data_IF_743341857644
#
_entry.id   IF_743341857644
#
_cell.length_a   1.000
_cell.length_b   1.000
_cell.length_c   1.000
_cell.angle_alpha   90.00
_cell.angle_beta   90.00
_cell.angle_gamma   90.00
#
_symmetry.space_group_name_H-M   'P 1'
#
loop_
_entity.id
_entity.type
_entity.pdbx_description
1 polymer ?
#
# COMPACT_ATOMS: atom_id res chain seq x y z
N UNK A 1 5.50 14.52 -17.20
CA UNK A 1 5.55 13.41 -16.76
C UNK A 1 5.79 13.76 -15.18
N UNK A 2 4.96 12.68 -14.75
CA UNK A 2 5.08 12.89 -13.39
C UNK A 2 6.38 12.41 -12.80
N UNK A 3 6.97 13.14 -11.56
CA UNK A 3 8.20 12.84 -11.47
C UNK A 3 8.44 11.63 -10.78
N UNK A 4 8.53 10.23 -11.35
CA UNK A 4 8.49 9.29 -10.17
C UNK A 4 9.36 9.05 -9.50
N UNK A 5 10.79 10.05 -9.21
CA UNK A 5 11.76 10.27 -8.45
C UNK A 5 11.48 10.56 -6.96
N UNK A 6 10.75 11.53 -6.78
CA UNK A 6 10.07 12.39 -6.12
C UNK A 6 8.73 10.95 -5.16
N UNK A 7 8.14 10.49 -6.23
CA UNK A 7 7.25 9.51 -5.42
C UNK A 7 8.15 8.38 -4.57
N UNK A 8 9.19 7.69 -5.34
CA UNK A 8 9.73 6.67 -4.65
C UNK A 8 10.23 7.15 -3.37
N UNK A 9 10.94 8.49 -3.40
CA UNK A 9 11.12 8.91 -2.23
C UNK A 9 10.24 9.15 -1.52
N UNK A 10 9.29 9.86 -1.08
CA UNK A 10 8.33 9.56 -0.23
C UNK A 10 7.84 8.41 0.13
N UNK A 11 7.68 7.41 -0.99
CA UNK A 11 7.02 6.40 -0.03
C UNK A 11 7.93 5.18 0.81
N UNK A 12 9.19 5.47 0.26
CA UNK A 12 10.33 5.04 1.56
C UNK A 12 10.43 5.62 2.68
N UNK A 13 10.47 7.51 2.37
CA UNK A 13 10.43 7.98 3.80
C UNK A 13 8.77 7.57 4.76
N UNK A 14 7.86 7.12 3.60
CA UNK A 14 6.62 7.03 4.70
C UNK A 14 6.63 5.14 5.38
N UNK A 15 7.13 4.45 4.67
CA UNK A 15 7.68 3.11 4.96
C UNK A 15 8.90 2.86 6.36
N UNK A 16 9.97 4.57 5.82
CA UNK A 16 10.84 4.26 7.41
C UNK A 16 9.92 4.56 8.26
N UNK A 17 9.09 5.45 8.28
CA UNK A 17 8.40 6.19 10.00
C UNK A 17 7.30 4.90 10.42
N UNK A 18 6.70 4.56 9.27
CA UNK A 18 6.16 3.39 9.48
C UNK A 18 6.69 2.16 10.77
N UNK A 19 8.25 1.88 10.40
CA UNK A 19 8.94 1.02 10.84
C UNK A 19 9.61 1.54 12.02
N UNK A 20 9.16 2.73 12.28
CA UNK A 20 9.74 3.55 13.70
C UNK A 20 8.29 3.22 14.43
N UNK A 21 7.74 3.52 13.89
CA UNK A 21 6.46 3.24 14.60
C UNK A 21 6.30 1.68 15.38
N UNK A 22 6.08 0.81 14.22
CA UNK A 22 6.07 -0.77 14.42
C UNK A 22 7.19 -1.53 15.20
N UNK A 23 8.66 -0.55 15.19
CA UNK A 23 9.74 -1.12 15.64
C UNK A 23 10.31 -2.42 15.01
N UNK A 24 10.32 -2.25 13.66
CA UNK A 24 10.35 -3.22 12.84
C UNK A 24 11.37 -2.49 11.39
N UNK A 25 12.37 -2.87 11.20
CA UNK A 25 12.87 -2.86 10.04
C UNK A 25 12.19 -3.05 8.67
N UNK A 26 12.09 -2.09 7.15
CA UNK A 26 11.52 -2.09 6.08
C UNK A 26 12.18 -2.15 4.95
N UNK A 27 12.58 -3.25 4.17
CA UNK A 27 13.05 -2.93 2.85
C UNK A 27 11.76 -3.24 1.30
N UNK A 28 12.08 -2.57 0.59
CA UNK A 28 11.39 -3.26 -1.02
C UNK A 28 11.86 -4.90 -1.06
N UNK A 29 10.71 -5.48 -0.80
CA UNK A 29 10.84 -6.74 -1.22
C UNK A 29 9.27 -7.48 -1.58
N UNK A 30 9.91 -8.97 -1.96
CA UNK A 30 8.48 -9.68 -2.42
C UNK A 30 8.78 -11.43 -0.98
N UNK A 31 8.11 -11.41 -0.54
CA UNK A 31 7.73 -12.69 -0.33
C UNK A 31 6.84 -14.00 -0.76
N UNK A 32 6.56 -13.51 -2.35
CA UNK A 32 5.54 -14.33 -3.04
C UNK A 32 6.66 -15.23 -3.82
N UNK A 33 6.50 -16.39 -4.26
CA UNK A 33 6.78 -16.92 -4.41
C UNK A 33 6.73 -17.20 -6.13
N UNK A 34 6.64 -15.94 -6.76
CA UNK A 34 6.63 -15.60 -8.05
C UNK A 34 7.92 -14.51 -8.45
N UNK A 35 8.77 -14.90 -9.32
CA UNK A 35 9.95 -13.93 -9.56
C UNK A 35 9.23 -12.94 -10.42
N UNK A 36 8.68 -13.20 -10.89
CA UNK A 36 7.72 -11.58 -11.60
C UNK A 36 6.81 -10.35 -10.81
N UNK A 37 6.62 -11.51 -9.43
CA UNK A 37 5.53 -10.59 -8.97
C UNK A 37 6.28 -9.06 -8.55
N UNK A 38 5.38 -8.27 -8.76
CA UNK A 38 5.33 -6.90 -7.55
C UNK A 38 6.10 -6.96 -6.81
N UNK A 39 7.33 -6.11 -6.27
CA UNK A 39 7.59 -6.03 -4.83
C UNK A 39 6.65 -5.02 -3.41
N UNK A 40 6.19 -5.70 -2.97
CA UNK A 40 6.13 -4.74 -1.78
C UNK A 40 6.57 -3.50 -1.17
N UNK A 41 6.08 -1.92 -1.04
CA UNK A 41 6.99 -0.72 -0.61
C UNK A 41 7.91 -1.34 0.46
N UNK A 42 7.13 -1.71 1.08
CA UNK A 42 7.57 -2.30 2.84
C UNK A 42 7.34 -3.66 3.22
N UNK A 43 8.25 -4.53 3.20
CA UNK A 43 8.44 -5.99 3.77
C UNK A 43 9.29 -5.62 5.11
N UNK A 44 8.58 -6.46 6.45
CA UNK A 44 9.30 -6.50 7.50
C UNK A 44 10.38 -7.18 7.66
N UNK A 45 11.17 -7.20 7.73
CA UNK A 45 13.41 -8.11 8.29
C UNK A 45 12.89 -9.36 8.53
N UNK A 46 11.22 -9.27 9.51
CA UNK A 46 10.99 -10.94 9.76
C UNK A 46 9.65 -11.51 8.93
N UNK A 47 9.30 -10.59 7.82
CA UNK A 47 8.17 -10.91 7.22
C UNK A 47 6.97 -11.25 7.63
N UNK A 48 6.68 -10.43 9.10
CA UNK A 48 5.49 -10.26 9.71
C UNK A 48 4.34 -9.41 8.98
N UNK A 49 5.25 -8.55 8.64
CA UNK A 49 4.05 -7.30 8.09
C UNK A 49 4.04 -6.96 6.43
N UNK A 50 3.13 -7.18 5.49
CA UNK A 50 3.48 -6.53 4.42
C UNK A 50 2.76 -4.69 4.41
N UNK A 51 3.74 -3.62 3.31
CA UNK A 51 3.26 -2.12 3.41
C UNK A 51 2.96 -2.55 1.68
N UNK A 52 2.00 -2.01 1.12
CA UNK A 52 2.14 -1.15 0.17
C UNK A 52 1.39 0.33 0.32
N UNK A 53 1.76 1.31 -0.31
CA UNK A 53 1.33 2.48 -0.17
C UNK A 53 0.73 3.20 -1.82
N UNK A 54 -0.25 3.96 -1.23
CA UNK A 54 -1.50 4.30 -2.18
C UNK A 54 -1.08 5.81 -2.06
N UNK A 55 -1.07 6.51 -3.47
CA UNK A 55 0.02 7.89 -3.82
C UNK A 55 -1.53 8.37 -4.39
N UNK A 56 -2.82 7.96 -4.93
CA UNK A 56 -3.43 8.15 -5.47
C UNK A 56 -4.39 9.41 -5.09
N UNK A 57 -4.71 10.56 -6.31
CA UNK A 57 -6.02 10.80 -5.88
C UNK A 57 -7.15 11.60 -6.33
N UNK A 58 -8.53 11.92 -5.81
CA UNK A 58 -9.52 11.63 -6.57
C UNK A 58 -9.36 12.58 -8.00
N UNK A 59 -10.06 11.86 -9.26
CA UNK A 59 -9.96 12.75 -10.36
C UNK A 59 -11.57 12.95 -10.43
N UNK A 60 -12.32 14.24 -10.47
CA UNK A 60 -13.08 14.90 -10.98
C UNK A 60 -14.36 14.45 -9.63
N UNK A 61 -13.60 14.31 -8.34
CA UNK A 61 -14.38 13.45 -7.64
C UNK A 61 -14.26 12.20 -7.29
N UNK A 62 -13.90 11.13 -8.09
CA UNK A 62 -14.49 9.90 -8.23
C UNK A 62 -12.80 9.10 -8.26
N UNK A 63 -13.27 7.95 -7.85
CA UNK A 63 -12.01 7.21 -7.98
C UNK A 63 -12.04 6.39 -9.64
N UNK A 64 -10.85 6.78 -10.84
CA UNK A 64 -10.94 6.07 -11.64
C UNK A 64 -10.82 5.09 -11.97
N UNK A 65 -11.27 4.31 -12.66
CA UNK A 65 -11.37 2.50 -13.19
C UNK A 65 -9.88 2.28 -12.92
N UNK A 66 -8.68 3.14 -13.55
CA UNK A 66 -7.86 2.32 -13.55
C UNK A 66 -6.98 2.37 -12.25
N UNK A 67 -7.14 3.16 -11.26
CA UNK A 67 -7.05 3.81 -10.22
C UNK A 67 -6.97 2.46 -8.97
N UNK A 68 -8.63 2.25 -9.46
CA UNK A 68 -9.48 1.70 -8.48
C UNK A 68 -8.85 -0.29 -9.00
N UNK A 69 -8.44 -0.25 -10.11
CA UNK A 69 -7.76 -1.80 -10.76
C UNK A 69 -6.30 -1.88 -10.02
N UNK A 70 -5.43 -0.74 -9.95
CA UNK A 70 -4.26 -0.87 -9.21
C UNK A 70 -4.22 -1.12 -7.86
N UNK A 71 -5.29 -0.51 -7.21
CA UNK A 71 -5.13 -0.79 -6.03
C UNK A 71 -5.80 -2.37 -5.35
N UNK A 72 -7.11 -2.76 -6.42
CA UNK A 72 -7.30 -3.99 -6.08
C UNK A 72 -5.95 -5.51 -6.06
N UNK A 73 -5.16 -4.73 -7.18
CA UNK A 73 -4.00 -5.59 -7.67
C UNK A 73 -3.32 -5.38 -6.15
N UNK A 74 -3.06 -4.27 -5.40
CA UNK A 74 -2.32 -4.44 -4.33
C UNK A 74 -3.16 -5.35 -3.79
N UNK A 75 -4.15 -5.19 -3.15
CA UNK A 75 -4.65 -5.74 -2.11
C UNK A 75 -4.70 -7.13 -2.68
N UNK A 76 -4.85 -7.79 -3.77
CA UNK A 76 -4.40 -9.59 -4.32
C UNK A 76 -3.28 -9.79 -3.83
N UNK A 77 -2.31 -9.20 -4.00
CA UNK A 77 -0.95 -9.23 -3.49
C UNK A 77 -0.69 -9.55 -2.35
N UNK A 78 -1.09 -8.38 -1.69
CA UNK A 78 -1.30 -8.65 0.12
C UNK A 78 -2.21 -9.89 0.52
N UNK A 79 -3.24 -10.11 -0.20
CA UNK A 79 -3.79 -11.26 0.15
C UNK A 79 -2.99 -12.80 0.22
N UNK A 80 -2.43 -12.93 -1.11
CA UNK A 80 -1.13 -13.59 -1.61
C UNK A 80 0.03 -13.72 -0.43
N UNK A 81 0.19 -12.30 0.66
CA UNK A 81 1.31 -12.45 1.37
C UNK A 81 0.98 -13.54 2.68
N UNK A 82 1.84 -14.88 2.65
CA UNK A 82 1.49 -14.93 3.68
C UNK A 82 2.08 -14.38 5.63
N UNK A 83 2.16 -13.12 5.23
CA UNK A 83 2.17 -12.12 6.35
C UNK A 83 1.15 -12.09 7.42
N UNK A 84 1.54 -11.63 8.99
CA UNK A 84 0.36 -11.67 9.74
C UNK A 84 -0.60 -10.29 9.73
N UNK A 85 0.43 -9.44 9.02
CA UNK A 85 0.07 -8.09 9.18
C UNK A 85 -0.16 -7.60 7.19
N UNK A 86 -1.49 -7.08 6.73
CA UNK A 86 -1.46 -6.88 5.46
C UNK A 86 -2.02 -5.15 5.33
N UNK A 87 -1.17 -4.42 5.17
CA UNK A 87 -1.42 -2.54 5.30
C UNK A 87 -1.00 -2.37 3.72
N UNK A 88 -2.49 -1.55 3.60
CA UNK A 88 -2.53 -0.77 2.70
C UNK A 88 -2.44 0.70 2.83
N UNK A 89 -1.41 1.61 3.09
CA UNK A 89 -1.14 3.15 3.22
C UNK A 89 -1.82 4.05 2.04
N UNK A 90 -2.72 5.06 2.60
CA UNK A 90 -3.24 6.19 1.39
C UNK A 90 -2.40 7.31 2.42
N UNK A 91 -2.08 8.13 0.84
CA UNK A 91 -1.41 9.45 1.58
C UNK A 91 -2.13 10.64 1.31
N UNK A 92 -3.45 10.61 0.93
CA UNK A 92 -4.48 11.61 0.19
C UNK A 92 -6.00 11.14 1.09
N UNK A 93 -6.42 12.15 1.66
CA UNK A 93 -7.17 11.93 2.84
C UNK A 93 -8.68 11.74 2.34
N UNK A 94 -8.70 12.48 1.30
CA UNK A 94 -10.67 12.21 0.49
C UNK A 94 -10.47 11.04 -0.68
N UNK A 95 -9.46 10.76 -1.47
CA UNK A 95 -9.03 9.29 -1.89
C UNK A 95 -9.34 7.96 -0.64
N UNK A 96 -9.01 8.61 0.59
CA UNK A 96 -8.89 7.73 1.21
C UNK A 96 -10.02 7.06 1.94
N UNK A 97 -11.16 8.55 2.38
CA UNK A 97 -12.57 8.38 2.27
C UNK A 97 -13.07 8.08 1.62
N UNK A 98 -13.11 8.41 0.60
CA UNK A 98 -13.68 7.69 -0.73
C UNK A 98 -13.63 6.44 -1.07
N UNK A 99 -12.37 5.45 -0.66
CA UNK A 99 -12.10 4.62 -1.18
C UNK A 99 -13.16 3.43 0.21
N UNK A 100 -12.56 3.47 1.46
CA UNK A 100 -13.22 3.40 2.22
C UNK A 100 -14.66 3.23 2.13
N UNK A 101 -15.86 4.48 1.96
CA UNK A 101 -17.06 4.65 1.79
C UNK A 101 -17.06 3.34 0.66
N UNK A 102 -16.79 2.73 -0.29
CA UNK A 102 -16.91 2.31 -1.80
C UNK A 102 -16.47 0.63 -1.13
N UNK A 103 -15.58 0.52 -0.68
CA UNK A 103 -14.54 -0.33 -0.71
C UNK A 103 -13.89 -1.24 0.79
N UNK A 104 -14.74 -0.68 1.66
CA UNK A 104 -14.18 -1.51 2.66
C UNK A 104 -14.74 -2.95 2.63
N UNK A 105 -15.53 -2.74 2.49
CA UNK A 105 -16.32 -4.80 2.85
C UNK A 105 -15.60 -5.59 2.08
N UNK A 106 -14.74 -5.31 1.26
CA UNK A 106 -13.97 -6.04 0.19
C UNK A 106 -12.63 -5.99 0.53
N UNK A 107 -12.36 -5.96 1.62
CA UNK A 107 -10.78 -5.63 2.49
C UNK A 107 -10.80 -6.81 3.09
N UNK A 108 -10.27 -8.08 2.18
CA UNK A 108 -10.23 -8.89 3.72
C UNK A 108 -8.60 -9.15 4.56
N UNK A 109 -8.70 -9.28 5.65
CA UNK A 109 -7.78 -8.83 6.47
C UNK A 109 -6.59 -7.63 6.03
N UNK A 110 -7.02 -7.16 5.54
CA UNK A 110 -6.17 -5.75 4.90
C UNK A 110 -6.44 -4.54 5.85
N UNK A 111 -5.77 -3.93 6.78
CA UNK A 111 -5.53 -2.92 7.60
C UNK A 111 -5.34 -1.65 6.38
N UNK A 112 -6.47 -0.36 6.52
CA UNK A 112 -6.40 0.15 6.35
C UNK A 112 -5.81 1.53 6.75
N UNK A 113 -4.41 2.28 6.40
CA UNK A 113 -4.14 3.55 6.90
C UNK A 113 -3.99 4.25 6.27
N UNK A 114 -4.56 5.74 7.01
CA UNK A 114 -4.16 7.35 6.38
C UNK A 114 -2.87 7.86 7.21
N UNK A 115 -1.97 8.14 5.93
CA UNK A 115 -1.04 8.95 6.78
C UNK A 115 -0.75 10.36 5.99
N UNK A 116 -0.80 10.80 7.33
CA UNK A 116 -0.84 12.53 7.41
C UNK A 116 0.81 13.73 7.16
#
# INVERSE_FOLDING_TARGET
>A
MADTSQVKKDIRDIVKRLGQEFNKEFYEGSIIENKECRKFHGLSSDNEICIFVCTNKLQEGKIKAGQRAAIFEKCYLLTLSKTKRKILVFTDGLFYQKFKDEYLDYLNNIEILLYK
#
